data_IF_789223875361
#
_entry.id   IF_789223875361
#
_cell.length_a   1.000
_cell.length_b   1.000
_cell.length_c   1.000
_cell.angle_alpha   90.00
_cell.angle_beta   90.00
_cell.angle_gamma   90.00
#
_symmetry.space_group_name_H-M   'P 1'
#
loop_
_entity.id
_entity.type
_entity.pdbx_description
1 polymer ?
#
# COMPACT_ATOMS: atom_id res chain seq x y z
N UNK A 1 -22.96 17.24 29.42
CA UNK A 1 -22.08 17.06 28.36
C UNK A 1 -20.76 16.52 29.23
N UNK A 2 -19.97 17.04 30.57
CA UNK A 2 -19.13 16.43 30.79
C UNK A 2 -19.43 14.86 31.20
N UNK A 3 -20.25 14.31 31.59
CA UNK A 3 -20.61 12.65 31.90
C UNK A 3 -20.39 12.17 30.86
N UNK A 4 -20.89 12.46 29.55
CA UNK A 4 -21.14 12.35 28.52
C UNK A 4 -19.36 11.64 27.65
N UNK A 5 -18.75 13.00 27.58
CA UNK A 5 -17.36 12.59 28.20
C UNK A 5 -16.73 11.56 28.63
N UNK A 6 -16.85 11.27 29.77
CA UNK A 6 -16.27 10.31 30.48
C UNK A 6 -16.60 9.14 30.16
N UNK A 7 -17.68 8.85 29.48
CA UNK A 7 -18.25 8.10 29.39
C UNK A 7 -17.55 7.02 28.00
N UNK A 8 -17.95 8.09 27.29
CA UNK A 8 -16.78 7.85 25.80
C UNK A 8 -15.14 7.32 25.94
N UNK A 9 -14.80 8.44 26.93
CA UNK A 9 -13.68 8.04 27.40
C UNK A 9 -13.73 6.61 27.74
N UNK A 10 -13.77 6.33 28.79
CA UNK A 10 -14.07 4.76 29.13
C UNK A 10 -14.57 3.45 28.63
N UNK A 11 -15.23 3.83 27.46
CA UNK A 11 -15.88 3.07 26.28
C UNK A 11 -14.49 2.93 25.26
N UNK A 12 -13.98 4.53 25.09
CA UNK A 12 -12.85 3.99 24.23
C UNK A 12 -11.38 2.87 25.13
N UNK A 13 -11.18 3.39 26.41
CA UNK A 13 -10.06 2.57 27.29
C UNK A 13 -10.48 1.24 27.02
N UNK A 14 -11.69 0.90 27.27
CA UNK A 14 -11.85 0.02 27.47
C UNK A 14 -12.07 -0.99 26.04
N UNK A 15 -12.32 -0.83 24.82
CA UNK A 15 -12.22 -1.17 23.72
C UNK A 15 -10.66 -1.31 23.61
N UNK A 16 -9.87 -0.71 23.40
CA UNK A 16 -8.36 -0.52 23.57
C UNK A 16 -7.84 -1.57 24.56
N UNK A 17 -8.45 -2.23 25.93
CA UNK A 17 -7.55 -2.82 27.10
C UNK A 17 -8.72 -4.57 26.37
N UNK A 18 -9.61 -4.45 25.37
CA UNK A 18 -10.01 -5.73 24.72
C UNK A 18 -9.45 -5.76 23.44
N UNK A 19 -9.05 -4.80 22.79
CA UNK A 19 -8.24 -5.16 21.60
C UNK A 19 -6.51 -5.95 21.89
N UNK A 20 -6.53 -5.05 23.22
CA UNK A 20 -4.69 -5.60 23.74
C UNK A 20 -5.16 -7.14 23.97
N UNK A 21 -5.72 -7.19 25.06
CA UNK A 21 -6.23 -8.94 25.44
C UNK A 21 -6.27 -9.22 24.27
N UNK A 22 -7.19 -9.86 23.22
CA UNK A 22 -7.41 -10.27 22.15
C UNK A 22 -6.03 -10.73 21.56
N UNK A 23 -4.88 -9.71 21.34
CA UNK A 23 -4.00 -9.53 20.49
C UNK A 23 -2.63 -10.36 21.06
N UNK A 24 -2.63 -10.12 22.60
CA UNK A 24 -2.04 -10.71 23.22
C UNK A 24 -2.02 -12.43 23.40
N UNK A 25 -3.35 -12.42 23.72
CA UNK A 25 -3.61 -14.17 22.89
C UNK A 25 -3.29 -14.77 22.03
N UNK A 26 -3.80 -14.02 20.89
CA UNK A 26 -3.04 -14.13 19.46
C UNK A 26 -1.67 -14.42 19.80
N UNK A 27 -0.91 -13.45 19.82
CA UNK A 27 0.88 -13.73 19.81
C UNK A 27 1.32 -14.68 21.12
N UNK A 28 0.52 -14.86 21.65
CA UNK A 28 1.42 -15.85 22.79
C UNK A 28 0.90 -17.67 22.13
N UNK A 29 -0.20 -17.89 21.43
CA UNK A 29 -0.59 -18.67 20.83
C UNK A 29 0.33 -18.92 19.14
N UNK A 30 0.19 -18.05 18.80
CA UNK A 30 1.34 -17.68 17.44
C UNK A 30 2.78 -18.20 17.66
N UNK A 31 3.45 -17.65 18.93
CA UNK A 31 4.70 -17.87 19.26
C UNK A 31 4.98 -19.37 19.78
N UNK A 32 3.97 -19.70 20.50
CA UNK A 32 3.66 -21.23 21.10
C UNK A 32 3.95 -21.83 19.61
N UNK A 33 3.09 -21.77 18.53
CA UNK A 33 3.17 -22.73 17.36
C UNK A 33 4.52 -22.69 16.78
N UNK A 34 4.92 -21.39 16.75
CA UNK A 34 6.27 -21.15 15.93
C UNK A 34 7.58 -22.11 16.51
N UNK A 35 7.53 -22.24 18.11
CA UNK A 35 8.12 -22.78 18.82
C UNK A 35 8.20 -24.15 18.81
N UNK A 36 6.80 -24.53 18.83
CA UNK A 36 6.28 -25.99 18.15
C UNK A 36 6.73 -26.64 17.16
N UNK A 37 7.45 -25.39 16.04
CA UNK A 37 7.54 -25.79 15.00
C UNK A 37 6.41 -26.32 13.87
N UNK A 38 5.64 -25.38 14.21
CA UNK A 38 4.25 -26.04 13.28
C UNK A 38 4.46 -25.55 11.80
N UNK A 39 4.45 -26.20 11.06
CA UNK A 39 4.59 -25.99 9.52
C UNK A 39 2.81 -26.11 9.05
N UNK A 40 1.83 -26.32 9.57
CA UNK A 40 0.50 -25.74 9.22
C UNK A 40 0.37 -24.21 8.91
N UNK A 41 0.04 -24.08 7.66
CA UNK A 41 0.09 -22.52 6.93
C UNK A 41 -0.90 -22.15 7.57
N UNK A 42 -1.92 -22.70 7.06
CA UNK A 42 -3.26 -22.40 7.42
C UNK A 42 -3.56 -22.13 9.08
N UNK A 43 -3.05 -22.65 9.66
CA UNK A 43 -3.06 -22.46 11.55
C UNK A 43 -2.24 -21.11 11.71
N UNK A 44 -1.06 -21.19 10.80
CA UNK A 44 -0.59 -20.03 10.97
C UNK A 44 -0.77 -18.68 11.65
N UNK A 45 -1.40 -18.54 9.86
CA UNK A 45 -1.89 -17.50 9.13
C UNK A 45 -3.42 -17.31 10.12
N UNK A 46 -4.13 -18.17 10.79
CA UNK A 46 -5.30 -17.99 11.35
C UNK A 46 -5.14 -17.83 12.50
N UNK A 47 -4.11 -17.76 13.31
CA UNK A 47 -2.99 -16.84 14.66
C UNK A 47 -2.28 -15.41 13.96
N UNK A 48 -2.04 -15.54 12.75
CA UNK A 48 -1.46 -14.16 12.55
C UNK A 48 -2.18 -13.13 12.10
N UNK A 49 -3.29 -13.70 11.43
CA UNK A 49 -4.51 -12.75 10.92
C UNK A 49 -5.10 -11.48 11.97
N UNK A 50 -5.35 -12.00 13.03
CA UNK A 50 -5.94 -10.97 14.10
C UNK A 50 -4.62 -9.82 13.96
N UNK A 51 -3.00 -9.94 13.99
CA UNK A 51 -2.28 -9.23 14.45
C UNK A 51 -2.50 -8.02 13.51
N UNK A 52 -3.28 -7.94 12.39
CA UNK A 52 -3.07 -6.90 11.66
C UNK A 52 -3.95 -5.45 12.01
N UNK A 53 -5.04 -5.91 13.09
CA UNK A 53 -5.91 -4.89 13.13
C UNK A 53 -4.93 -3.99 14.60
N UNK A 54 -3.95 -5.04 15.29
CA UNK A 54 -2.96 -4.13 16.00
C UNK A 54 -1.66 -3.79 15.90
N UNK A 55 -1.03 -3.79 14.27
CA UNK A 55 -0.41 -3.60 13.80
C UNK A 55 0.34 -1.98 13.94
N UNK A 56 -0.60 -1.46 13.79
CA UNK A 56 -0.28 0.57 14.00
C UNK A 56 -0.27 0.67 15.68
N UNK A 57 -1.34 0.08 16.50
CA UNK A 57 -1.17 -0.36 17.49
C UNK A 57 0.08 -0.52 18.60
N UNK A 58 -0.37 -0.91 19.84
CA UNK A 58 0.41 -1.44 20.77
C UNK A 58 2.00 -1.25 20.70
N UNK A 59 2.43 -0.19 20.47
CA UNK A 59 3.45 0.03 20.09
C UNK A 59 4.51 -0.68 19.16
N UNK A 60 3.52 -1.48 18.32
CA UNK A 60 4.69 -2.07 17.06
C UNK A 60 4.83 -3.25 17.93
N UNK A 61 4.10 -4.41 18.47
CA UNK A 61 4.08 -5.49 19.12
C UNK A 61 3.65 -6.23 17.90
N UNK A 62 2.14 -6.41 17.27
CA UNK A 62 1.85 -6.88 16.54
C UNK A 62 2.89 -6.91 15.38
N UNK A 63 2.74 -5.73 14.68
CA UNK A 63 3.39 -5.71 13.62
C UNK A 63 5.29 -6.72 13.80
N UNK A 64 5.79 -6.23 14.71
CA UNK A 64 7.04 -7.44 15.03
C UNK A 64 6.78 -8.66 15.46
N UNK A 65 5.62 -9.02 16.24
CA UNK A 65 5.29 -10.59 15.75
C UNK A 65 4.90 -10.72 14.64
N UNK A 66 4.48 -10.18 13.53
CA UNK A 66 4.07 -10.60 12.41
C UNK A 66 5.05 -11.16 11.28
N UNK A 67 6.09 -9.95 11.37
CA UNK A 67 7.25 -10.19 10.90
C UNK A 67 7.91 -11.61 11.36
N UNK A 68 8.08 -11.70 12.55
CA UNK A 68 9.17 -12.75 13.16
C UNK A 68 7.79 -14.68 12.68
N UNK A 69 6.63 -14.14 12.11
CA UNK A 69 5.74 -15.29 12.19
C UNK A 69 6.42 -15.36 10.48
N UNK A 70 6.07 -14.13 9.36
CA UNK A 70 6.78 -14.48 7.77
C UNK A 70 8.17 -14.69 7.67
N UNK A 71 9.28 -14.51 8.97
CA UNK A 71 10.78 -14.91 8.55
C UNK A 71 10.68 -16.59 8.90
N UNK A 72 9.80 -16.66 9.97
CA UNK A 72 10.02 -18.21 10.32
C UNK A 72 9.13 -18.98 8.92
N UNK A 73 7.89 -18.59 8.21
CA UNK A 73 7.33 -19.31 7.25
C UNK A 73 8.38 -19.16 6.26
N UNK A 74 9.68 -18.43 6.14
CA UNK A 74 10.63 -18.38 5.19
C UNK A 74 11.34 -19.58 5.06
N UNK A 75 11.60 -19.84 6.51
CA UNK A 75 12.60 -21.21 6.69
C UNK A 75 12.08 -22.53 5.74
N UNK A 76 10.75 -22.58 5.78
CA UNK A 76 10.20 -24.01 5.36
C UNK A 76 9.38 -23.43 3.94
N UNK A 77 8.69 -22.57 3.66
CA UNK A 77 8.21 -22.06 2.30
C UNK A 77 8.70 -20.55 1.96
N UNK A 78 9.52 -20.35 1.50
CA UNK A 78 9.91 -18.95 0.70
C UNK A 78 9.00 -18.36 -0.03
N UNK A 79 8.48 -18.94 -0.81
CA UNK A 79 7.49 -18.74 -1.92
C UNK A 79 6.15 -17.56 -1.33
N UNK A 80 5.65 -18.45 -0.06
CA UNK A 80 4.58 -17.86 0.54
C UNK A 80 4.82 -17.29 1.77
N UNK A 81 6.33 -16.96 2.00
CA UNK A 81 6.70 -15.82 3.29
C UNK A 81 7.13 -14.72 2.27
N UNK A 82 7.38 -15.03 0.69
CA UNK A 82 7.83 -13.64 0.17
C UNK A 82 6.08 -12.72 0.05
N UNK A 83 5.20 -13.92 -0.08
CA UNK A 83 3.91 -13.29 -0.81
C UNK A 83 3.32 -12.76 0.56
N UNK A 84 3.44 -13.34 1.71
CA UNK A 84 2.63 -12.40 3.08
C UNK A 84 3.70 -11.14 3.34
N UNK A 85 5.07 -10.84 2.89
CA UNK A 85 5.50 -10.02 3.01
C UNK A 85 5.20 -8.83 2.10
N UNK A 86 4.95 -9.10 0.73
CA UNK A 86 4.82 -8.03 0.02
C UNK A 86 2.72 -7.87 0.22
N UNK A 87 2.00 -8.81 0.70
CA UNK A 87 0.72 -8.50 1.23
C UNK A 87 0.73 -7.57 2.26
N UNK A 88 1.57 -8.03 3.35
CA UNK A 88 1.81 -6.85 4.56
C UNK A 88 1.97 -5.68 4.20
N UNK A 89 3.17 -5.19 3.23
CA UNK A 89 3.66 -3.98 3.18
C UNK A 89 2.70 -3.30 2.05
N UNK A 90 1.96 -3.67 1.62
CA UNK A 90 0.80 -3.66 0.88
C UNK A 90 -0.32 -3.32 1.53
N UNK A 91 -1.09 -3.86 2.34
CA UNK A 91 -1.98 -3.39 3.39
C UNK A 91 -1.80 -2.88 4.28
N UNK A 92 -0.25 -2.37 4.96
CA UNK A 92 -0.04 -1.22 5.61
C UNK A 92 0.41 0.29 4.78
N UNK A 93 0.56 0.08 3.34
CA UNK A 93 0.32 1.27 2.71
C UNK A 93 2.06 2.31 2.66
N UNK A 94 3.46 1.19 2.74
CA UNK A 94 4.13 1.64 3.07
C UNK A 94 4.98 2.13 1.64
N UNK A 95 4.22 1.72 0.39
CA UNK A 95 4.76 1.90 -0.83
C UNK A 95 3.62 2.61 -1.86
N UNK A 96 2.43 2.70 -1.43
CA UNK A 96 1.08 3.16 -1.88
C UNK A 96 1.37 4.76 -2.32
N UNK A 97 2.30 5.69 -1.40
CA UNK A 97 3.23 6.88 -2.01
C UNK A 97 3.42 6.69 -3.36
N UNK A 98 3.89 5.93 -4.11
CA UNK A 98 4.32 5.92 -5.51
C UNK A 98 2.97 6.22 -6.14
N UNK A 99 1.66 5.58 -6.15
CA UNK A 99 0.26 5.42 -6.21
C UNK A 99 -0.07 6.70 -6.41
N UNK A 100 0.08 7.69 -5.50
CA UNK A 100 -0.17 9.01 -5.22
C UNK A 100 0.78 10.04 -6.24
N UNK A 101 1.90 9.63 -6.60
CA UNK A 101 2.99 10.28 -7.31
C UNK A 101 2.39 9.74 -8.86
N UNK A 102 1.80 8.61 -8.76
CA UNK A 102 1.25 8.15 -10.36
C UNK A 102 0.26 8.68 -10.58
N UNK A 103 -0.76 8.94 -9.83
CA UNK A 103 -1.84 9.45 -10.13
C UNK A 103 -1.80 11.16 -10.34
N UNK A 104 -1.27 12.10 -9.34
CA UNK A 104 -0.57 13.28 -9.68
C UNK A 104 -0.43 13.61 -11.31
N UNK A 105 1.10 12.79 -11.53
CA UNK A 105 1.75 12.71 -12.52
C UNK A 105 1.02 12.42 -14.21
N UNK A 106 -0.13 11.54 -14.08
CA UNK A 106 -0.86 11.16 -14.85
C UNK A 106 -1.99 12.70 -14.86
N UNK A 107 -2.36 12.91 -13.69
CA UNK A 107 -3.56 14.02 -14.09
C UNK A 107 -2.68 15.45 -14.51
N UNK A 108 -1.55 15.70 -14.45
CA UNK A 108 -0.75 16.93 -14.55
C UNK A 108 -0.03 16.54 -16.54
N UNK A 109 0.42 15.42 -16.89
CA UNK A 109 0.44 14.96 -18.04
C UNK A 109 -0.98 15.34 -19.03
N UNK A 110 -1.67 14.19 -18.94
CA UNK A 110 -3.03 14.23 -19.54
C UNK A 110 -3.70 15.93 -19.13
N UNK A 111 -3.43 16.67 -18.76
CA UNK A 111 -4.14 18.12 -18.46
C UNK A 111 -4.80 18.37 -20.12
N UNK A 112 -6.10 18.95 -20.15
CA UNK A 112 -6.95 19.42 -21.58
C UNK A 112 -7.03 18.21 -22.27
N UNK A 113 -6.66 17.26 -21.92
CA UNK A 113 -6.95 15.73 -22.77
C UNK A 113 -8.28 15.20 -22.29
N UNK A 114 -9.36 14.90 -23.35
CA UNK A 114 -10.80 14.07 -23.46
C UNK A 114 -11.13 12.95 -23.50
N UNK A 115 -11.41 12.33 -22.75
CA UNK A 115 -11.98 11.07 -23.47
C UNK A 115 -13.24 11.21 -24.79
N UNK A 116 -13.50 9.39 -24.70
CA UNK A 116 -14.52 9.43 -25.97
C UNK A 116 -16.33 10.26 -25.41
N UNK A 117 -15.93 10.20 -24.34
CA UNK A 117 -17.04 10.96 -23.68
C UNK A 117 -17.08 12.53 -23.94
N UNK A 118 -16.10 13.21 -24.30
CA UNK A 118 -15.98 14.49 -23.64
C UNK A 118 -15.60 14.63 -22.13
N UNK A 119 -15.15 14.14 -21.43
CA UNK A 119 -15.00 14.13 -20.06
C UNK A 119 -13.55 14.11 -20.00
N UNK A 120 -12.94 14.86 -19.04
CA UNK A 120 -10.96 15.21 -18.90
C UNK A 120 -11.00 13.73 -18.58
N UNK A 121 -9.67 13.76 -19.67
CA UNK A 121 -9.42 12.20 -19.35
C UNK A 121 -9.09 11.48 -18.21
N UNK A 122 -7.88 11.77 -16.98
CA UNK A 122 -8.06 11.59 -15.98
C UNK A 122 -8.96 11.16 -15.31
N UNK A 123 -9.86 11.97 -14.68
CA UNK A 123 -11.03 11.81 -14.42
C UNK A 123 -12.27 10.73 -15.15
N UNK A 124 -12.07 10.29 -16.43
CA UNK A 124 -13.06 9.68 -16.85
C UNK A 124 -12.35 7.95 -17.64
N UNK A 125 -11.41 7.87 -17.08
CA UNK A 125 -10.37 6.61 -17.43
C UNK A 125 -9.50 6.41 -16.30
N UNK A 126 -8.46 7.24 -16.26
CA UNK A 126 -6.83 6.47 -15.60
C UNK A 126 -7.42 6.37 -14.19
N UNK A 127 -8.11 7.65 -13.66
CA UNK A 127 -8.29 7.41 -12.41
C UNK A 127 -9.39 6.14 -11.95
N UNK A 128 -10.21 5.98 -12.69
CA UNK A 128 -11.29 5.02 -12.88
C UNK A 128 -10.49 3.27 -12.70
N UNK A 129 -9.47 3.05 -13.85
CA UNK A 129 -8.30 2.22 -14.03
C UNK A 129 -7.67 1.96 -13.01
N UNK A 130 -6.82 3.18 -12.57
CA UNK A 130 -6.00 2.75 -11.44
C UNK A 130 -6.52 2.33 -9.99
N UNK A 131 -7.76 3.28 -9.81
CA UNK A 131 -8.37 2.98 -8.40
C UNK A 131 -8.94 1.34 -8.41
N UNK A 132 -8.80 0.91 -9.46
CA UNK A 132 -9.07 -0.41 -9.45
C UNK A 132 -8.21 -1.70 -9.14
N UNK A 133 -7.05 -0.99 -9.16
CA UNK A 133 -5.93 -1.81 -8.74
C UNK A 133 -5.87 -2.13 -7.59
N UNK A 134 -5.27 -3.50 -7.08
CA UNK A 134 -5.56 -3.91 -5.60
C UNK A 134 -4.02 -3.29 -5.13
N UNK A 135 -2.82 -3.94 -5.90
CA UNK A 135 -1.39 -3.68 -5.29
C UNK A 135 -1.00 -2.29 -5.49
N UNK A 136 -0.18 -1.76 -4.84
CA UNK A 136 0.73 -0.17 -5.29
C UNK A 136 0.74 0.05 -6.30
N UNK A 137 1.32 -0.95 -6.92
CA UNK A 137 2.11 -1.74 -8.46
C UNK A 137 1.14 -1.48 -9.43
N UNK A 138 -0.11 -1.74 -9.21
CA UNK A 138 -1.19 -2.49 -10.13
C UNK A 138 -2.30 -0.58 -9.79
N UNK A 139 -1.87 -0.34 -8.97
CA UNK A 139 -2.45 0.92 -8.99
C UNK A 139 -1.68 1.78 -9.79
N UNK A 140 -0.06 1.63 -9.16
CA UNK A 140 0.87 3.02 -10.51
C UNK A 140 0.83 2.21 -11.46
N UNK A 141 0.53 1.61 -12.26
CA UNK A 141 0.54 1.02 -13.19
C UNK A 141 -0.74 1.71 -14.03
N UNK A 142 -1.81 1.34 -13.47
CA UNK A 142 -3.13 1.70 -14.33
C UNK A 142 -3.30 2.98 -14.36
N UNK A 143 -2.56 4.08 -13.22
CA UNK A 143 -2.96 5.55 -13.32
C UNK A 143 -1.85 5.84 -14.69
N UNK A 144 -0.98 5.06 -15.08
CA UNK A 144 -0.14 5.40 -15.83
C UNK A 144 -0.09 4.78 -17.18
N UNK A 145 -0.88 3.68 -17.72
CA UNK A 145 -0.48 2.94 -18.60
C UNK A 145 -0.76 3.52 -19.82
N UNK A 146 -1.56 4.62 -20.23
CA UNK A 146 -1.57 5.45 -21.26
C UNK A 146 -0.48 6.94 -21.70
N UNK A 147 0.17 6.73 -20.93
CA UNK A 147 0.99 7.98 -20.42
C UNK A 147 2.02 7.61 -21.76
N UNK A 148 2.37 6.55 -21.97
CA UNK A 148 3.67 6.97 -23.36
C UNK A 148 2.93 6.31 -24.49
N UNK A 149 1.45 6.02 -24.61
CA UNK A 149 1.12 5.67 -25.81
C UNK A 149 -0.10 7.19 -25.68
N UNK A 150 -0.65 7.68 -25.23
CA UNK A 150 -1.18 9.35 -25.76
C UNK A 150 0.12 10.13 -25.86
N UNK A 151 0.75 10.19 -25.38
CA UNK A 151 1.78 11.62 -25.42
C UNK A 151 3.28 11.41 -25.48
N UNK A 152 4.20 12.48 -25.78
CA UNK A 152 5.41 12.52 -26.05
C UNK A 152 6.30 11.85 -24.84
N UNK A 153 6.50 11.36 -23.62
CA UNK A 153 6.96 11.12 -22.62
C UNK A 153 7.00 9.06 -22.96
N UNK A 154 8.23 8.91 -23.20
CA UNK A 154 8.72 7.68 -22.88
C UNK A 154 8.69 6.87 -21.34
N UNK A 155 8.44 5.64 -21.27
CA UNK A 155 8.51 4.82 -20.05
C UNK A 155 9.50 5.38 -19.21
N UNK A 156 10.50 5.12 -19.91
CA UNK A 156 12.23 5.81 -19.09
C UNK A 156 11.73 7.62 -18.14
N UNK A 157 11.00 8.37 -19.14
CA UNK A 157 10.44 9.24 -18.80
C UNK A 157 9.86 9.27 -17.77
N UNK A 158 8.77 8.86 -17.74
CA UNK A 158 7.93 7.88 -16.32
C UNK A 158 8.57 7.34 -15.77
N UNK A 159 9.68 6.77 -15.58
CA UNK A 159 9.95 6.07 -14.50
C UNK A 159 10.97 7.13 -13.54
N UNK A 160 11.66 8.41 -14.34
CA UNK A 160 12.43 9.37 -13.56
C UNK A 160 11.71 10.16 -13.06
N UNK A 161 10.20 10.32 -13.94
CA UNK A 161 9.77 11.63 -12.82
C UNK A 161 9.07 10.73 -11.86
N UNK A 162 8.55 9.71 -11.67
CA UNK A 162 8.03 8.98 -10.80
C UNK A 162 9.01 8.65 -9.57
N UNK A 163 10.61 8.70 -9.54
CA UNK A 163 11.48 8.80 -8.64
C UNK A 163 11.89 9.85 -7.93
N UNK A 164 11.42 10.82 -9.31
CA UNK A 164 11.70 12.55 -8.70
C UNK A 164 10.41 12.69 -7.61
N UNK A 165 9.16 12.66 -7.70
CA UNK A 165 8.05 12.55 -7.08
C UNK A 165 8.26 11.88 -5.39
N UNK A 166 8.92 11.05 -5.90
CA UNK A 166 9.09 9.88 -4.61
C UNK A 166 10.13 10.95 -4.07
N UNK A 167 10.68 11.22 -4.19
CA UNK A 167 12.12 12.03 -3.66
C UNK A 167 11.30 13.78 -3.22
N UNK A 168 10.71 14.25 -4.17
CA UNK A 168 9.74 15.18 -3.43
C UNK A 168 8.64 15.06 -2.06
N UNK A 169 8.42 13.95 -2.26
CA UNK A 169 7.25 13.20 -1.29
C UNK A 169 8.09 13.11 -0.03
N UNK A 170 9.36 13.31 -0.16
CA UNK A 170 9.93 12.63 1.09
C UNK A 170 10.59 13.59 1.57
N UNK A 171 10.78 14.91 0.52
CA UNK A 171 11.27 15.99 1.06
C UNK A 171 10.40 16.81 1.88
N UNK A 172 9.11 16.60 1.37
CA UNK A 172 7.63 17.96 1.73
C UNK A 172 6.86 17.05 2.58
N UNK A 173 7.63 16.37 3.98
CA UNK A 173 5.69 15.41 4.49
C UNK A 173 5.45 16.98 5.24
N UNK A 174 5.64 18.05 5.53
CA UNK A 174 4.54 18.86 6.64
C UNK A 174 3.77 20.04 5.41
N UNK A 175 4.24 19.82 3.66
CA UNK A 175 3.46 20.67 2.69
C UNK A 175 3.02 19.85 1.50
N UNK A 176 1.67 19.02 1.98
CA UNK A 176 1.13 17.77 0.82
C UNK A 176 -0.18 18.12 0.90
N UNK A 177 -0.32 19.85 0.83
CA UNK A 177 -1.96 19.89 0.18
C UNK A 177 -2.99 19.43 -0.73
N UNK A 178 -1.43 18.76 -1.78
CA UNK A 178 -2.29 18.13 -2.85
C UNK A 178 -2.75 16.60 -2.43
N UNK A 179 -2.43 16.21 -1.66
CA UNK A 179 -2.73 15.12 -1.24
C UNK A 179 -4.01 14.16 -0.85
N UNK A 180 -5.07 15.36 -0.60
CA UNK A 180 -6.06 15.48 -0.25
C UNK A 180 -6.98 15.04 -1.92
N UNK A 181 -6.58 15.54 -2.22
CA UNK A 181 -7.02 15.60 -4.10
C UNK A 181 -7.12 14.18 -4.39
N UNK A 182 -6.78 13.18 -3.62
CA UNK A 182 -6.06 12.14 -4.34
C UNK A 182 -6.02 10.73 -3.34
N UNK A 183 -6.77 11.22 -2.19
CA UNK A 183 -7.31 10.49 -1.13
C UNK A 183 -8.17 8.92 -1.70
N UNK A 184 -9.37 10.01 -2.05
CA UNK A 184 -10.40 9.30 -2.58
C UNK A 184 -9.86 8.66 -3.67
N UNK A 185 -9.08 9.06 -4.57
CA UNK A 185 -8.98 8.49 -5.76
C UNK A 185 -8.13 7.21 -5.97
N UNK A 186 -6.76 7.44 -5.33
CA UNK A 186 -6.27 6.55 -4.70
C UNK A 186 -6.54 5.03 -3.79
N UNK A 187 -7.67 5.80 -3.24
CA UNK A 187 -8.17 4.47 -2.17
C UNK A 187 -7.64 4.00 -1.11
N UNK A 188 -6.46 4.11 -0.89
CA UNK A 188 -5.84 3.77 0.19
C UNK A 188 -4.72 4.68 0.79
N UNK A 189 -4.42 4.91 1.96
CA UNK A 189 -4.14 6.07 2.80
C UNK A 189 -2.88 5.57 2.73
N UNK A 190 -1.55 6.84 2.57
CA UNK A 190 0.18 6.85 2.64
C UNK A 190 0.14 6.45 4.08
N UNK A 191 1.16 5.06 4.15
CA UNK A 191 1.26 5.23 5.89
C UNK A 191 2.34 6.27 6.46
N UNK A 192 2.72 6.35 7.65
CA UNK A 192 3.54 7.61 7.92
C UNK A 192 5.22 7.21 7.24
N UNK A 193 5.50 6.27 7.53
CA UNK A 193 6.74 5.47 6.67
C UNK A 193 7.05 4.94 5.34
N UNK A 194 7.52 5.42 4.56
CA UNK A 194 7.68 5.48 3.46
C UNK A 194 8.82 4.40 3.20
N UNK A 195 8.19 3.16 2.60
CA UNK A 195 9.61 2.16 1.94
C UNK A 195 9.74 2.81 0.23
N UNK A 196 10.93 3.02 0.13
CA UNK A 196 11.20 2.88 -1.23
C UNK A 196 11.21 1.29 -2.42
N UNK A 197 10.76 1.58 -3.06
CA UNK A 197 10.90 0.43 -4.32
C UNK A 197 12.21 -0.33 -4.44
N UNK A 198 12.55 -1.56 -4.72
CA UNK A 198 13.86 -2.02 -4.69
C UNK A 198 13.90 -2.18 -6.36
N UNK A 199 15.35 -2.11 -7.02
CA UNK A 199 15.60 -2.36 -8.09
C UNK A 199 14.73 -2.99 -9.22
N UNK A 200 14.31 -4.40 -8.23
CA UNK A 200 13.30 -5.39 -8.52
C UNK A 200 12.27 -5.02 -9.22
N UNK A 201 11.29 -4.16 -8.10
CA UNK A 201 10.02 -3.65 -8.16
C UNK A 201 10.26 -2.49 -9.17
N UNK A 202 11.13 -1.68 -9.76
CA UNK A 202 11.09 -0.25 -10.49
C UNK A 202 11.61 -1.11 -12.04
N UNK A 203 11.76 -2.46 -11.60
CA UNK A 203 11.89 -2.94 -13.18
C UNK A 203 10.92 -3.76 -13.56
N UNK A 204 9.69 -4.26 -12.47
CA UNK A 204 8.58 -4.62 -12.81
C UNK A 204 7.47 -3.44 -13.30
N UNK A 205 7.60 -2.35 -12.71
CA UNK A 205 7.07 -1.06 -13.17
C UNK A 205 7.14 -1.05 -14.71
N UNK A 206 8.81 -0.67 -14.35
CA UNK A 206 9.04 -0.61 -15.53
C UNK A 206 8.86 -1.86 -17.49
N UNK A 207 8.84 -2.65 -17.31
CA UNK A 207 8.49 -3.60 -17.93
C UNK A 207 6.69 -3.65 -18.46
N UNK A 208 6.04 -3.83 -16.95
CA UNK A 208 4.73 -3.44 -17.05
C UNK A 208 3.93 -2.34 -17.88
N UNK A 209 4.55 -0.95 -17.97
CA UNK A 209 4.52 -0.27 -18.70
C UNK A 209 4.51 -0.45 -20.08
N UNK A 210 5.95 -0.77 -20.54
CA UNK A 210 6.53 -1.50 -21.63
C UNK A 210 5.48 -2.56 -22.34
N UNK A 211 4.99 -3.23 -21.54
CA UNK A 211 4.00 -4.51 -22.17
C UNK A 211 2.55 -3.44 -22.62
N UNK A 212 2.41 -2.56 -21.42
CA UNK A 212 0.86 -2.09 -22.33
C UNK A 212 0.99 -1.28 -23.43
N UNK A 213 2.01 -0.33 -23.13
CA UNK A 213 2.26 0.56 -24.47
C UNK A 213 2.41 -0.46 -25.79
N UNK A 214 0.99 0.63 -26.88
CA UNK A 214 0.83 -0.46 -28.11
C UNK A 214 2.31 0.03 -29.03
N UNK A 215 2.37 1.00 -28.76
CA UNK A 215 3.60 1.65 -29.47
C UNK A 215 5.29 1.05 -29.67
N UNK A 216 5.43 -0.25 -28.56
CA UNK A 216 6.26 -0.98 -28.23
C UNK A 216 6.32 -2.49 -28.72
N UNK A 217 4.53 -2.70 -28.49
CA UNK A 217 4.23 -4.11 -29.03
C UNK A 217 4.50 -4.62 -30.47
#
# INVERSE_FOLDING_TARGET
MKDNYDELLYMFSYGIEMEKKIANGNIKRLNTAIKNCCRDIKVLDSLADPLFDTMLGLSGIGERTYLRFIKYLETFNPAEAKERYEMYEDSMGYKIHLAYVAARLAKDIHKGQVDKTGKDYFEGHLATVGRKGFSWKEKTVGFLHDVAEDTEYTVKDIIRLLKRGLKEWKASLNEQDWKEDFDEIVGQYPNERLHLPTKEEWNEIEEALNLLNSRTA
#
